data_IF_883643750458
#
_entry.id   IF_883643750458
#
_cell.length_a   1.000
_cell.length_b   1.000
_cell.length_c   1.000
_cell.angle_alpha   90.00
_cell.angle_beta   90.00
_cell.angle_gamma   90.00
#
_symmetry.space_group_name_H-M   'P 1'
#
loop_
_entity.id
_entity.type
_entity.pdbx_description
1 polymer ?
#
# COMPACT_ATOMS: atom_id res chain seq x y z
N UNK A 1 9.80 -33.85 -11.25
CA UNK A 1 9.37 -33.15 -10.29
C UNK A 1 8.17 -32.44 -10.90
N UNK A 2 7.09 -32.76 -10.15
CA UNK A 2 5.89 -31.41 -10.61
C UNK A 2 6.40 -29.98 -10.18
N UNK A 3 6.10 -29.34 -11.21
CA UNK A 3 6.63 -27.62 -11.20
C UNK A 3 5.42 -26.97 -10.08
N UNK A 4 3.96 -27.03 -9.53
CA UNK A 4 3.95 -26.89 -8.45
C UNK A 4 4.43 -27.07 -6.90
N UNK A 5 4.87 -28.67 -6.45
CA UNK A 5 5.83 -29.06 -5.37
C UNK A 5 6.84 -27.91 -5.73
N UNK A 6 7.76 -27.89 -6.73
CA UNK A 6 8.77 -27.01 -6.89
C UNK A 6 8.09 -25.19 -6.36
N UNK A 7 7.08 -24.93 -6.81
CA UNK A 7 6.50 -23.39 -6.10
C UNK A 7 6.44 -23.72 -4.77
N UNK A 8 5.52 -24.28 -4.46
CA UNK A 8 5.61 -24.47 -2.69
C UNK A 8 6.63 -24.60 -2.27
N UNK A 9 7.45 -25.87 -2.58
CA UNK A 9 9.35 -25.41 -1.97
C UNK A 9 10.31 -24.31 -1.84
N UNK A 10 9.99 -23.64 -3.19
CA UNK A 10 10.51 -22.08 -3.12
C UNK A 10 9.62 -21.07 -2.44
N UNK A 11 8.28 -21.07 -2.36
CA UNK A 11 7.87 -20.04 -1.31
C UNK A 11 7.84 -20.49 0.11
N UNK A 12 7.70 -21.24 0.19
CA UNK A 12 8.06 -22.06 1.88
C UNK A 12 9.16 -21.34 2.56
N UNK A 13 10.69 -21.24 2.15
CA UNK A 13 11.65 -20.70 2.33
C UNK A 13 11.53 -19.26 2.58
N UNK A 14 10.38 -18.64 1.99
CA UNK A 14 10.34 -17.29 2.58
C UNK A 14 9.15 -16.58 3.02
N UNK A 15 9.58 -15.56 3.59
CA UNK A 15 8.69 -14.97 4.81
C UNK A 15 7.63 -14.61 4.28
N UNK A 16 6.35 -15.21 3.50
CA UNK A 16 4.84 -15.03 3.07
C UNK A 16 4.01 -16.27 3.66
N UNK A 17 3.35 -15.91 3.32
CA UNK A 17 1.98 -16.84 3.83
C UNK A 17 1.87 -18.07 2.90
N UNK A 18 1.86 -19.19 3.68
CA UNK A 18 1.76 -20.15 2.56
C UNK A 18 0.83 -20.79 2.10
N UNK A 19 0.88 -20.73 0.12
CA UNK A 19 -0.55 -20.67 -0.47
C UNK A 19 -0.68 -22.66 -0.24
N UNK A 20 -1.80 -22.69 -0.88
CA UNK A 20 -2.00 -23.91 -1.10
C UNK A 20 -1.29 -24.60 -2.32
N UNK A 21 -1.26 -25.94 -2.44
CA UNK A 21 -0.93 -26.88 -3.31
C UNK A 21 -1.77 -26.49 -4.40
N UNK A 22 -3.10 -26.62 -4.46
CA UNK A 22 -4.36 -26.44 -5.24
C UNK A 22 -4.73 -25.47 -6.29
N UNK A 23 -4.16 -23.99 -5.02
CA UNK A 23 -4.22 -22.64 -5.74
C UNK A 23 -2.58 -22.76 -6.99
N UNK A 24 -1.68 -23.22 -6.76
CA UNK A 24 -0.24 -22.92 -7.28
C UNK A 24 -0.48 -23.85 -8.49
N UNK A 25 -1.19 -25.15 -8.42
CA UNK A 25 -1.52 -26.36 -9.70
C UNK A 25 -2.44 -25.25 -10.26
N UNK A 26 -3.42 -24.71 -10.04
CA UNK A 26 -4.53 -23.87 -10.86
C UNK A 26 -3.55 -22.68 -11.38
N UNK A 27 -2.60 -21.60 -10.97
CA UNK A 27 -1.64 -21.07 -11.31
C UNK A 27 -0.83 -21.11 -11.98
N UNK A 28 -0.40 -22.47 -12.25
CA UNK A 28 0.27 -23.11 -13.49
C UNK A 28 -0.18 -23.79 -14.39
N UNK A 29 -1.88 -24.37 -14.32
CA UNK A 29 -2.84 -24.65 -15.48
C UNK A 29 -2.99 -23.68 -16.04
N UNK A 30 -3.13 -22.53 -16.05
CA UNK A 30 -4.16 -21.87 -16.72
C UNK A 30 -2.69 -20.53 -17.39
N UNK A 31 -1.79 -21.06 -17.54
CA UNK A 31 -0.53 -20.15 -18.30
C UNK A 31 -0.80 -21.09 -19.51
N UNK A 32 -0.34 -19.85 -20.57
CA UNK A 32 -0.14 -20.83 -22.32
C UNK A 32 1.55 -21.44 -21.85
N UNK A 33 1.63 -22.36 -22.78
CA UNK A 33 2.81 -23.16 -23.24
C UNK A 33 3.57 -22.72 -24.19
N UNK A 34 4.98 -22.33 -24.13
CA UNK A 34 5.97 -23.17 -22.93
C UNK A 34 5.59 -21.96 -21.70
N UNK A 35 5.96 -23.32 -20.62
CA UNK A 35 5.65 -22.34 -19.14
C UNK A 35 7.03 -21.40 -19.33
N UNK A 36 7.20 -20.03 -18.59
CA UNK A 36 8.33 -19.29 -17.83
C UNK A 36 9.19 -20.06 -17.06
N UNK A 37 9.92 -19.15 -16.98
CA UNK A 37 11.03 -19.88 -15.85
C UNK A 37 10.43 -19.92 -14.24
N UNK A 38 11.27 -20.66 -13.23
CA UNK A 38 10.35 -20.69 -12.11
C UNK A 38 10.43 -19.58 -11.35
N UNK A 39 11.99 -18.95 -11.47
CA UNK A 39 11.95 -17.57 -11.26
C UNK A 39 10.65 -16.79 -11.45
N UNK A 40 10.02 -16.34 -12.32
CA UNK A 40 9.18 -15.80 -13.36
C UNK A 40 7.79 -16.23 -12.19
N UNK A 41 7.61 -17.45 -12.24
CA UNK A 41 6.59 -18.30 -11.78
C UNK A 41 6.06 -17.86 -10.44
N UNK A 42 7.49 -18.09 -9.45
CA UNK A 42 7.62 -17.67 -8.18
C UNK A 42 7.15 -15.93 -7.40
N UNK A 43 7.72 -15.55 -8.49
CA UNK A 43 7.35 -14.33 -9.00
C UNK A 43 5.66 -13.54 -8.65
N UNK A 44 5.64 -14.41 -10.18
CA UNK A 44 3.92 -13.73 -9.73
C UNK A 44 2.91 -14.90 -8.70
N UNK A 45 3.18 -16.19 -8.72
CA UNK A 45 2.79 -16.60 -7.40
C UNK A 45 2.77 -15.78 -6.11
N UNK A 46 3.72 -14.93 -5.86
CA UNK A 46 4.25 -14.46 -4.61
C UNK A 46 2.90 -12.81 -5.18
N UNK A 47 3.13 -12.40 -6.37
CA UNK A 47 2.27 -11.11 -6.66
C UNK A 47 0.95 -11.14 -6.46
N UNK A 48 0.36 -12.26 -7.33
CA UNK A 48 -0.91 -12.74 -7.21
C UNK A 48 -1.23 -13.00 -5.27
N UNK A 49 -0.91 -13.94 -4.97
CA UNK A 49 -0.71 -13.58 -2.97
C UNK A 49 -1.09 -12.61 -2.22
N UNK A 50 -0.35 -11.99 -2.87
CA UNK A 50 -0.14 -10.35 -2.10
C UNK A 50 -1.12 -9.73 -2.49
N UNK A 51 -1.51 -9.46 -3.74
CA UNK A 51 -2.93 -8.64 -4.18
C UNK A 51 -4.45 -9.58 -3.84
N UNK A 52 -4.32 -10.99 -3.41
CA UNK A 52 -5.23 -11.53 -2.87
C UNK A 52 -6.07 -11.55 -1.71
N UNK A 53 -7.31 -11.62 -1.22
CA UNK A 53 -7.82 -11.45 0.24
C UNK A 53 -7.35 -13.10 0.68
N UNK A 54 -6.48 -12.76 2.07
CA UNK A 54 -5.95 -13.79 3.17
C UNK A 54 -6.95 -14.54 3.15
N UNK A 55 -8.53 -14.76 2.97
CA UNK A 55 -9.79 -14.90 3.76
C UNK A 55 -10.18 -15.93 2.86
N UNK A 56 -9.36 -15.52 1.33
CA UNK A 56 -9.75 -16.28 0.36
C UNK A 56 -10.16 -18.20 0.25
N UNK A 57 -11.26 -18.83 0.37
CA UNK A 57 -11.12 -20.09 0.40
C UNK A 57 -10.49 -20.81 -0.33
N UNK A 58 -9.37 -21.83 0.15
CA UNK A 58 -7.94 -22.73 -0.89
C UNK A 58 -6.93 -21.78 -1.08
N UNK A 59 -6.83 -20.21 -0.41
CA UNK A 59 -5.99 -19.95 -1.12
C UNK A 59 -4.17 -20.03 -0.59
N UNK A 60 -4.86 -20.23 1.10
CA UNK A 60 -3.47 -20.19 1.80
C UNK A 60 -3.39 -22.22 2.07
N UNK A 61 -2.37 -22.61 2.57
CA UNK A 61 -2.27 -24.00 3.42
C UNK A 61 -3.17 -24.41 4.75
N UNK A 62 -3.75 -25.30 5.05
CA UNK A 62 -5.01 -25.42 5.85
C UNK A 62 -4.00 -25.90 7.21
N UNK A 63 -2.83 -25.91 7.59
CA UNK A 63 -2.31 -26.35 7.74
C UNK A 63 -1.55 -25.09 8.76
N UNK A 64 -0.77 -24.31 7.65
CA UNK A 64 -0.13 -23.04 7.59
C UNK A 64 -1.43 -21.83 8.25
N UNK A 65 -2.82 -21.78 7.63
CA UNK A 65 -3.62 -20.98 7.97
C UNK A 65 -4.44 -21.44 9.85
N UNK A 66 -4.06 -22.20 9.74
CA UNK A 66 -4.40 -23.38 11.25
C UNK A 66 -3.62 -22.39 12.32
N UNK A 67 -2.28 -22.48 12.50
CA UNK A 67 -1.13 -22.06 13.61
C UNK A 67 -0.83 -20.76 13.09
N UNK A 68 -0.81 -19.94 12.03
CA UNK A 68 -0.81 -18.46 11.81
C UNK A 68 -2.10 -17.67 12.37
N UNK A 69 -2.23 -17.82 12.95
CA UNK A 69 -3.72 -16.88 13.13
C UNK A 69 -3.91 -15.91 14.63
N UNK A 70 -4.69 -15.28 14.54
CA UNK A 70 -5.06 -14.27 16.02
C UNK A 70 -5.50 -15.17 16.79
N UNK A 71 -5.00 -14.48 18.38
CA UNK A 71 -5.86 -15.56 19.13
C UNK A 71 -7.32 -15.35 19.48
N UNK A 72 -7.86 -15.79 19.33
CA UNK A 72 -9.33 -16.40 19.91
C UNK A 72 -9.23 -15.34 21.20
N UNK A 73 -9.95 -13.90 20.97
CA UNK A 73 -10.75 -13.03 21.83
C UNK A 73 -9.39 -12.77 22.95
N UNK A 74 -8.49 -12.00 23.13
CA UNK A 74 -7.75 -11.58 24.31
C UNK A 74 -8.25 -10.88 25.13
N UNK A 75 -9.93 -11.26 25.59
CA UNK A 75 -10.43 -10.65 26.14
C UNK A 75 -10.36 -10.22 28.11
N UNK A 76 -9.06 -10.28 27.85
CA UNK A 76 -8.61 -10.29 29.84
C UNK A 76 -8.33 -8.87 29.86
N UNK A 77 -8.30 -8.27 30.62
CA UNK A 77 -7.24 -7.00 30.99
C UNK A 77 -5.64 -7.26 31.07
N UNK A 78 -5.32 -8.23 30.69
CA UNK A 78 -3.85 -8.70 30.52
C UNK A 78 -3.46 -8.56 29.30
N UNK A 79 -1.92 -8.27 29.64
CA UNK A 79 -0.78 -8.38 28.35
C UNK A 79 -0.82 -9.41 27.76
N UNK A 80 -0.74 -9.94 26.24
CA UNK A 80 -0.21 -11.07 25.89
C UNK A 80 0.66 -10.99 24.91
N UNK A 81 1.54 -11.83 23.92
CA UNK A 81 2.20 -11.59 23.19
C UNK A 81 1.66 -12.99 21.89
N UNK A 82 2.09 -12.36 20.32
CA UNK A 82 2.10 -13.86 20.02
C UNK A 82 2.56 -14.78 20.15
N UNK A 83 2.44 -15.80 19.85
CA UNK A 83 2.79 -16.99 20.15
C UNK A 83 3.89 -17.55 18.42
N UNK A 84 3.33 -17.23 17.89
CA UNK A 84 4.05 -17.58 16.39
C UNK A 84 3.78 -16.11 15.09
N UNK A 85 4.27 -16.52 13.90
CA UNK A 85 4.55 -15.08 13.23
C UNK A 85 3.56 -15.27 12.64
N UNK A 86 2.18 -14.05 12.20
CA UNK A 86 0.50 -14.05 11.91
C UNK A 86 0.87 -13.21 10.82
N UNK A 87 0.10 -13.85 9.63
CA UNK A 87 -0.25 -13.00 8.30
C UNK A 87 -1.21 -11.98 8.81
N UNK A 88 -1.36 -10.69 8.21
CA UNK A 88 -2.36 -10.25 8.76
C UNK A 88 -2.51 -8.91 6.90
N UNK A 89 -3.41 -8.63 6.81
CA UNK A 89 -3.85 -7.48 5.97
C UNK A 89 -4.80 -6.55 6.33
N UNK A 90 -4.24 -5.13 6.02
CA UNK A 90 -4.90 -3.83 6.74
C UNK A 90 -6.41 -3.92 6.07
N UNK A 91 -7.21 -3.25 6.82
CA UNK A 91 -8.59 -3.25 6.29
C UNK A 91 -9.15 -1.70 6.50
N UNK A 92 -8.23 -1.26 7.43
CA UNK A 92 -8.58 0.10 7.60
C UNK A 92 -7.20 0.89 8.49
N UNK A 93 -6.99 1.95 8.05
CA UNK A 93 -6.23 3.09 8.53
C UNK A 93 -6.25 4.25 8.85
N UNK A 94 -6.02 4.97 10.05
CA UNK A 94 -6.73 6.49 10.13
C UNK A 94 -5.60 6.88 11.22
N UNK A 95 -5.00 8.64 10.37
CA UNK A 95 -4.11 9.22 11.22
C UNK A 95 -5.09 10.09 12.45
N UNK A 96 -4.59 9.58 13.99
CA UNK A 96 -5.37 9.29 14.90
C UNK A 96 -4.35 10.93 15.42
N UNK A 97 -3.49 11.38 15.06
CA UNK A 97 -2.57 12.58 15.06
C UNK A 97 -3.35 13.91 14.36
N UNK A 98 -4.08 13.75 13.71
CA UNK A 98 -4.84 15.30 13.08
C UNK A 98 -6.40 14.90 13.39
N UNK A 99 -6.75 16.23 13.49
CA UNK A 99 -8.23 16.37 13.78
C UNK A 99 -8.63 15.68 12.17
N UNK A 100 -9.85 14.90 12.22
CA UNK A 100 -11.32 14.68 10.97
C UNK A 100 -11.83 15.56 10.91
N UNK A 101 -12.04 17.13 10.94
CA UNK A 101 -12.31 18.55 10.46
C UNK A 101 -10.50 18.54 9.45
N UNK A 102 -10.04 18.87 9.97
CA UNK A 102 -8.33 19.04 9.17
C UNK A 102 -8.34 17.87 7.69
N UNK A 103 -8.48 16.86 8.52
CA UNK A 103 -8.63 16.02 6.97
C UNK A 103 -9.67 16.35 6.39
N UNK A 104 -10.71 16.54 6.59
CA UNK A 104 -11.67 17.02 5.45
C UNK A 104 -11.58 18.37 4.45
N UNK A 105 -11.53 19.26 5.69
CA UNK A 105 -10.92 20.13 4.71
C UNK A 105 -9.59 20.48 4.07
N UNK A 106 -8.82 19.14 4.03
CA UNK A 106 -7.25 19.15 3.18
C UNK A 106 -8.21 18.28 1.50
N UNK A 107 -9.28 17.55 2.17
CA UNK A 107 -10.02 16.60 0.76
C UNK A 107 -10.75 17.36 -0.04
N UNK A 108 -11.31 18.63 0.64
CA UNK A 108 -12.36 19.50 -0.24
C UNK A 108 -11.53 20.25 -0.83
N UNK A 109 -10.53 21.00 -0.07
CA UNK A 109 -9.59 21.92 -0.37
C UNK A 109 -9.18 21.47 -2.12
N UNK A 110 -8.38 20.09 -1.84
CA UNK A 110 -8.20 19.60 -2.63
C UNK A 110 -8.82 19.13 -4.19
N UNK A 111 -10.27 19.09 -3.94
CA UNK A 111 -11.45 18.82 -5.18
C UNK A 111 -11.48 20.39 -5.56
N UNK A 112 -11.54 21.34 -4.81
CA UNK A 112 -11.75 22.50 -5.55
C UNK A 112 -10.22 23.09 -6.01
N UNK A 113 -9.19 22.41 -6.11
CA UNK A 113 -7.65 22.83 -6.67
C UNK A 113 -7.64 23.44 -5.74
N UNK A 114 -7.59 23.96 -4.55
CA UNK A 114 -6.95 24.44 -3.61
C UNK A 114 -6.13 23.90 -3.16
N UNK A 115 -4.36 23.97 -2.90
CA UNK A 115 -3.21 23.73 -2.23
C UNK A 115 -3.11 24.77 -1.17
N UNK A 116 -2.52 24.28 0.19
CA UNK A 116 -2.17 25.06 1.29
C UNK A 116 -0.56 25.54 1.32
N UNK A 117 -0.03 26.36 1.01
CA UNK A 117 1.42 26.71 1.41
C UNK A 117 1.57 27.52 2.65
N UNK A 118 2.08 26.61 3.70
CA UNK A 118 2.23 27.64 4.41
C UNK A 118 0.07 28.31 5.34
N UNK A 119 0.17 29.48 5.28
CA UNK A 119 -0.98 30.47 5.56
C UNK A 119 -1.31 30.71 4.45
N UNK A 120 -0.94 30.39 3.28
CA UNK A 120 -1.62 30.97 1.67
C UNK A 120 -2.49 30.04 1.22
N UNK A 121 -3.18 30.32 0.41
CA UNK A 121 -3.87 29.07 -0.34
C UNK A 121 -3.10 29.13 -1.76
N UNK A 122 -3.00 28.69 -2.16
CA UNK A 122 -2.66 28.33 -3.57
C UNK A 122 -3.46 27.40 -4.79
N UNK A 123 -4.31 27.93 -6.00
CA UNK A 123 -5.02 27.45 -6.78
C UNK A 123 -3.92 26.46 -7.90
N UNK A 124 -4.38 25.60 -7.52
CA UNK A 124 -3.51 24.68 -8.54
C UNK A 124 -4.14 24.38 -10.14
N UNK A 125 -3.26 24.29 -11.03
CA UNK A 125 -4.04 24.26 -12.56
C UNK A 125 -4.85 22.25 -12.27
N UNK A 126 -6.03 22.20 -12.82
CA UNK A 126 -6.93 21.46 -12.43
C UNK A 126 -6.00 20.58 -14.21
N UNK A 127 -6.01 19.70 -14.36
CA UNK A 127 -5.08 18.53 -15.26
C UNK A 127 -4.34 17.72 -15.17
N UNK A 128 -3.78 16.92 -14.35
CA UNK A 128 -3.11 16.06 -13.74
C UNK A 128 -3.49 14.57 -13.80
N UNK A 129 -3.74 14.04 -14.60
CA UNK A 129 -4.52 12.53 -14.44
C UNK A 129 -3.33 11.71 -13.97
N UNK A 130 -3.40 11.33 -12.66
CA UNK A 130 -2.19 10.83 -11.87
C UNK A 130 -2.11 9.63 -12.43
N UNK A 131 -1.27 9.19 -13.69
CA UNK A 131 -0.67 7.72 -14.42
C UNK A 131 -0.10 7.39 -13.37
N UNK A 132 -0.37 6.24 -13.03
CA UNK A 132 0.58 5.61 -11.95
C UNK A 132 1.87 4.87 -12.64
N UNK A 133 2.80 5.35 -11.73
CA UNK A 133 4.30 4.74 -11.85
C UNK A 133 4.96 3.38 -12.25
N UNK A 134 5.43 3.42 -13.39
CA UNK A 134 5.87 2.25 -13.07
C UNK A 134 7.38 2.24 -13.62
N UNK A 135 8.00 1.78 -12.74
CA UNK A 135 9.42 1.41 -12.57
C UNK A 135 10.23 0.75 -14.16
N UNK A 136 11.88 1.24 -14.30
CA UNK A 136 13.02 1.07 -15.04
C UNK A 136 12.98 -0.76 -15.77
N UNK A 137 13.53 -0.01 -16.96
CA UNK A 137 14.54 -0.74 -16.96
C UNK A 137 15.26 -1.35 -18.65
N UNK A 138 16.36 -0.73 -18.92
CA UNK A 138 17.28 -1.68 -20.10
C UNK A 138 17.50 -0.71 -21.67
N UNK A 139 18.44 -0.02 -21.64
CA UNK A 139 19.69 0.39 -22.55
C UNK A 139 19.40 -0.17 -23.88
N UNK A 140 20.25 0.68 -25.17
CA UNK A 140 19.94 0.07 -26.44
C UNK A 140 20.13 1.00 -27.41
N UNK A 141 21.24 1.12 -27.87
CA UNK A 141 21.66 1.79 -29.04
C UNK A 141 21.43 2.03 -30.24
N UNK A 142 21.55 2.84 -31.45
CA UNK A 142 21.05 2.42 -32.45
C UNK A 142 20.98 3.94 -33.36
N UNK A 143 22.06 4.45 -34.44
CA UNK A 143 22.77 5.23 -35.17
C UNK A 143 21.99 5.52 -36.22
N UNK A 144 21.73 7.30 -37.00
CA UNK A 144 21.74 8.05 -38.03
C UNK A 144 20.84 8.36 -38.72
N UNK A 145 20.82 9.55 -39.56
CA UNK A 145 20.70 10.23 -40.62
C UNK A 145 18.85 10.93 -40.81
N UNK A 146 18.26 11.96 -41.29
CA UNK A 146 19.23 13.63 -42.15
C UNK A 146 18.84 14.12 -42.76
N UNK A 147 18.78 15.37 -43.05
CA UNK A 147 18.38 16.70 -43.45
C UNK A 147 16.63 17.07 -44.03
N UNK A 148 16.29 18.19 -44.49
CA UNK A 148 16.88 19.50 -44.89
C UNK A 148 16.25 20.57 -44.75
N UNK A 149 16.36 21.87 -44.33
CA UNK A 149 16.41 23.04 -44.78
C UNK A 149 14.95 23.53 -45.55
N UNK A 150 14.56 25.29 -45.57
CA UNK A 150 15.12 26.60 -44.90
C UNK A 150 13.89 27.13 -44.86
N UNK A 151 13.55 28.38 -44.97
CA UNK A 151 14.39 29.58 -44.28
C UNK A 151 13.96 31.12 -44.15
N UNK A 152 14.81 31.81 -43.39
CA UNK A 152 15.25 33.11 -42.50
C UNK A 152 13.71 34.07 -42.78
N UNK A 153 13.85 35.08 -41.88
CA UNK A 153 13.75 36.21 -41.75
C UNK A 153 14.28 37.25 -40.50
N UNK A 154 15.18 37.85 -40.38
CA UNK A 154 15.94 38.37 -39.40
C UNK A 154 15.40 39.84 -39.29
N UNK A 155 14.98 40.39 -37.37
CA UNK A 155 14.62 41.15 -37.04
C UNK A 155 15.33 41.83 -35.50
N UNK A 156 15.76 42.54 -35.37
CA UNK A 156 16.59 42.05 -33.88
C UNK A 156 15.33 43.22 -33.25
N UNK A 157 15.60 43.10 -32.05
CA UNK A 157 14.84 44.06 -31.29
C UNK A 157 15.30 43.81 -29.74
N UNK A 158 15.64 44.49 -28.76
CA UNK A 158 16.54 43.92 -27.59
C UNK A 158 15.00 44.23 -26.57
N UNK A 159 14.83 43.23 -25.58
CA UNK A 159 13.97 43.44 -24.37
C UNK A 159 14.21 42.28 -23.81
N UNK A 160 14.80 42.63 -22.40
CA UNK A 160 15.14 41.90 -21.38
C UNK A 160 13.73 40.80 -21.14
N UNK A 161 13.35 39.21 -20.88
CA UNK A 161 13.02 39.14 -19.83
C UNK A 161 13.70 37.63 -19.28
N UNK A 162 13.97 37.45 -18.08
CA UNK A 162 14.72 36.48 -17.29
C UNK A 162 13.71 35.12 -17.65
N UNK A 163 14.70 34.23 -17.98
CA UNK A 163 14.29 32.83 -17.69
C UNK A 163 14.55 32.61 -16.57
N UNK A 164 13.14 31.97 -15.88
CA UNK A 164 12.97 31.62 -14.45
C UNK A 164 13.27 29.41 -15.16
N UNK A 165 13.97 29.15 -14.30
CA UNK A 165 13.89 27.40 -14.35
C UNK A 165 12.41 26.75 -14.14
N UNK A 166 11.73 26.15 -14.85
CA UNK A 166 10.43 25.59 -14.87
C UNK A 166 11.16 24.38 -13.08
N UNK A 167 10.16 24.47 -12.35
CA UNK A 167 9.89 23.32 -11.56
C UNK A 167 8.25 23.36 -11.22
N UNK A 168 8.20 22.00 -12.12
CA UNK A 168 7.05 21.15 -11.63
C UNK A 168 7.34 21.09 -10.15
N UNK A 169 6.77 21.82 -9.66
CA UNK A 169 6.38 21.30 -8.33
C UNK A 169 4.70 21.29 -7.89
N UNK A 170 4.93 19.32 -8.40
CA UNK A 170 3.91 18.51 -7.97
C UNK A 170 3.50 19.06 -6.57
N UNK A 171 1.83 19.36 -6.10
CA UNK A 171 1.61 19.61 -4.98
C UNK A 171 1.89 18.60 -4.19
N UNK A 172 2.56 18.06 -3.25
CA UNK A 172 2.59 17.39 -2.41
C UNK A 172 1.90 17.34 -1.47
N UNK A 173 1.20 16.32 -0.91
CA UNK A 173 0.66 15.93 0.16
C UNK A 173 1.23 16.58 1.84
N UNK A 174 1.48 17.10 2.07
CA UNK A 174 1.77 17.62 3.84
C UNK A 174 2.97 16.64 4.29
N UNK A 175 3.44 16.11 3.87
CA UNK A 175 4.42 15.57 5.00
C UNK A 175 4.21 14.41 5.99
N UNK A 176 3.62 13.61 6.77
CA UNK A 176 3.43 13.40 8.01
C UNK A 176 4.17 13.89 8.70
N UNK A 177 3.48 14.44 9.86
CA UNK A 177 3.91 15.08 11.50
C UNK A 177 4.85 14.26 11.99
N UNK A 178 6.40 14.85 12.40
CA UNK A 178 6.95 14.07 13.19
C UNK A 178 6.78 13.31 14.31
N UNK A 179 4.94 13.39 14.57
CA UNK A 179 3.97 12.74 15.63
C UNK A 179 2.89 11.95 15.23
N UNK A 180 2.64 11.47 13.80
CA UNK A 180 1.79 11.21 13.32
C UNK A 180 1.92 9.41 14.00
N UNK A 181 0.70 9.04 14.29
CA UNK A 181 0.10 7.93 15.29
C UNK A 181 -0.49 7.33 14.36
N UNK A 182 -0.70 5.68 13.98
CA UNK A 182 -1.67 5.41 12.96
C UNK A 182 -2.43 4.52 14.08
N UNK A 183 -3.79 4.47 13.72
CA UNK A 183 -4.38 3.52 14.22
C UNK A 183 -5.33 2.53 12.97
N UNK A 184 -4.63 1.12 12.92
CA UNK A 184 -5.42 0.28 12.10
C UNK A 184 -6.54 -0.53 12.62
N UNK A 185 -7.04 -1.31 11.75
CA UNK A 185 -8.03 -2.54 11.92
C UNK A 185 -7.03 -3.49 10.66
N UNK A 186 -6.64 -4.59 11.04
CA UNK A 186 -5.78 -5.97 10.74
C UNK A 186 -7.39 -7.19 10.91
N UNK A 187 -6.81 -7.94 9.92
CA UNK A 187 -7.75 -9.13 9.45
C UNK A 187 -6.47 -10.19 9.38
N UNK A 188 -6.70 -11.57 10.33
CA UNK A 188 -5.90 -12.18 9.78
C UNK A 188 -6.25 -13.32 8.66
N UNK A 189 -6.16 -14.11 8.15
CA UNK A 189 -6.46 -14.88 7.02
C UNK A 189 -7.64 -16.36 7.63
N UNK A 190 -8.10 -16.23 9.19
CA UNK A 190 -9.55 -16.82 9.13
C UNK A 190 -10.66 -15.82 9.74
N UNK A 191 -9.98 -14.73 9.16
CA UNK A 191 -11.07 -13.71 9.04
C UNK A 191 -11.34 -12.76 10.32
N UNK A 192 -10.19 -13.10 11.54
CA UNK A 192 -10.65 -12.32 12.71
C UNK A 192 -10.02 -11.14 12.66
N UNK A 193 -10.75 -9.88 13.31
CA UNK A 193 -10.34 -8.66 13.00
C UNK A 193 -9.96 -8.12 14.43
N UNK A 194 -8.97 -6.99 14.20
CA UNK A 194 -7.97 -6.66 15.80
C UNK A 194 -7.26 -5.18 15.22
N UNK A 195 -7.93 -4.39 16.21
CA UNK A 195 -7.38 -3.21 15.86
C UNK A 195 -5.66 -3.13 16.42
N UNK A 196 -5.18 -2.34 15.67
CA UNK A 196 -3.91 -1.85 16.35
C UNK A 196 -3.06 -0.61 16.20
N UNK A 197 -2.65 -0.47 17.24
CA UNK A 197 -2.35 1.34 17.46
C UNK A 197 -0.29 1.42 17.17
N UNK A 198 -0.09 2.48 16.66
CA UNK A 198 1.39 2.60 16.52
C UNK A 198 2.02 2.98 17.60
N UNK A 199 2.67 2.45 18.22
CA UNK A 199 3.33 2.54 19.84
C UNK A 199 4.84 3.16 19.33
N UNK A 200 5.28 2.67 18.09
CA UNK A 200 7.06 3.29 17.65
C UNK A 200 6.36 3.67 16.54
N UNK A 201 7.48 5.32 15.80
CA UNK A 201 6.99 5.26 14.56
C UNK A 201 7.21 4.29 13.45
N UNK A 202 6.12 3.95 12.55
CA UNK A 202 6.74 2.93 11.24
C UNK A 202 6.30 4.26 10.12
N UNK A 203 7.19 4.91 9.63
CA UNK A 203 7.21 5.84 8.38
C UNK A 203 6.01 5.74 7.40
N UNK A 204 6.41 3.64 6.88
CA UNK A 204 5.75 3.08 6.04
C UNK A 204 3.84 3.30 6.08
N UNK A 205 3.34 3.60 7.34
CA UNK A 205 2.47 3.69 7.65
C UNK A 205 1.74 4.66 6.93
N UNK A 206 1.59 5.81 6.54
CA UNK A 206 1.37 6.59 6.07
C UNK A 206 0.97 6.34 4.79
N UNK A 207 1.57 5.44 3.68
CA UNK A 207 1.75 4.47 2.30
C UNK A 207 1.31 3.39 2.06
N UNK A 208 0.14 3.05 3.08
CA UNK A 208 0.17 1.97 3.30
C UNK A 208 -0.87 1.34 3.06
N UNK A 209 -1.39 0.32 1.33
CA UNK A 209 -2.66 0.47 0.85
C UNK A 209 -4.02 -0.45 1.90
N UNK A 210 -4.81 -0.33 1.35
CA UNK A 210 -6.17 -1.44 2.01
C UNK A 210 -5.99 -2.39 1.03
N UNK A 211 -6.09 -3.89 2.41
CA UNK A 211 -5.17 -5.22 1.91
C UNK A 211 -3.75 -5.30 1.47
N UNK A 212 -3.22 -4.26 2.27
CA UNK A 212 -1.68 -4.79 2.50
C UNK A 212 -1.24 -5.89 3.21
N UNK A 213 0.00 -6.45 2.77
CA UNK A 213 -0.20 -7.86 3.87
C UNK A 213 1.16 -7.41 4.54
N UNK A 214 1.00 -8.07 5.89
CA UNK A 214 1.82 -7.49 6.14
C UNK A 214 2.40 -9.09 7.59
N UNK A 215 3.47 -9.09 8.45
CA UNK A 215 3.45 -10.16 9.18
C UNK A 215 4.01 -9.42 10.31
N UNK A 216 3.14 -9.75 11.47
CA UNK A 216 3.04 -9.41 12.98
C UNK A 216 4.21 -10.51 13.97
N UNK A 217 5.51 -10.55 13.94
CA UNK A 217 6.32 -10.95 14.44
C UNK A 217 5.81 -12.26 15.56
N UNK A 218 6.25 -13.15 15.73
CA UNK A 218 6.56 -14.23 17.60
C UNK A 218 6.80 -12.49 18.15
N UNK A 219 6.50 -12.88 19.69
CA UNK A 219 6.51 -11.81 20.75
C UNK A 219 5.70 -10.07 20.11
N UNK A 220 5.05 -10.10 19.45
CA UNK A 220 3.94 -9.13 18.84
C UNK A 220 2.99 -8.70 20.05
N UNK A 221 2.95 -7.01 20.97
CA UNK A 221 2.22 -7.09 21.65
C UNK A 221 0.89 -7.14 21.94
N UNK A 222 0.24 -8.03 22.17
CA UNK A 222 -1.88 -7.31 22.56
C UNK A 222 -1.89 -7.12 23.80
N UNK A 223 -3.02 -5.67 24.13
CA UNK A 223 -2.86 -5.76 24.84
C UNK A 223 -4.36 -5.03 25.02
N UNK A 224 -5.07 -5.37 26.08
CA UNK A 224 -6.70 -5.22 26.33
C UNK A 224 -7.35 -4.91 24.88
N UNK A 225 -7.30 -6.63 23.81
CA UNK A 225 -7.37 -6.60 22.80
C UNK A 225 -7.07 -5.55 21.43
N UNK A 226 -5.96 -5.06 21.67
CA UNK A 226 -5.09 -3.92 20.64
C UNK A 226 -3.64 -4.59 19.94
N UNK A 227 -3.55 -4.53 19.34
CA UNK A 227 -2.09 -4.95 19.09
C UNK A 227 -0.90 -3.95 18.94
N UNK A 228 -0.16 -4.10 19.71
CA UNK A 228 1.24 -2.68 20.21
C UNK A 228 2.01 -2.54 18.94
N UNK A 229 1.84 -1.84 17.71
CA UNK A 229 2.91 -1.88 16.83
C UNK A 229 4.20 -1.24 17.20
N UNK A 230 4.99 -2.67 16.85
CA UNK A 230 6.75 -2.07 16.86
C UNK A 230 6.96 -2.00 15.39
N UNK A 231 8.22 -1.48 15.37
CA UNK A 231 8.83 -1.12 13.59
C UNK A 231 9.64 -2.26 13.88
N UNK A 232 9.90 -3.20 15.12
CA UNK A 232 11.21 -4.29 14.77
C UNK A 232 10.19 -5.92 14.90
N UNK A 233 9.06 -5.67 14.91
CA UNK A 233 7.89 -6.71 15.00
C UNK A 233 6.85 -6.34 14.08
N UNK A 234 7.11 -5.53 13.03
CA UNK A 234 6.15 -5.28 11.42
C UNK A 234 7.26 -5.56 10.47
N UNK A 235 6.92 -6.74 9.77
CA UNK A 235 7.29 -7.19 8.14
C UNK A 235 6.37 -6.77 6.99
N UNK A 236 6.64 -5.44 6.61
CA UNK A 236 5.37 -5.44 5.46
C UNK A 236 5.55 -5.95 4.36
N UNK A 237 4.94 -7.04 3.82
CA UNK A 237 5.28 -7.46 2.20
C UNK A 237 4.25 -6.84 1.24
N UNK A 238 3.74 -6.08 1.43
CA UNK A 238 2.89 -4.84 0.33
C UNK A 238 1.80 -5.50 -0.59
N UNK A 239 2.05 -5.48 -1.18
CA UNK A 239 0.54 -5.69 -2.33
C UNK A 239 -0.84 -4.70 -1.86
N UNK A 240 -2.21 -5.10 -2.22
CA UNK A 240 -3.11 -4.44 -2.39
C UNK A 240 -4.33 -5.08 -2.87
N UNK A 241 -5.30 -5.18 -2.17
CA UNK A 241 -6.84 -5.55 -2.63
C UNK A 241 -7.70 -4.38 -3.24
N UNK A 242 -7.33 -3.93 -5.08
CA UNK A 242 -7.99 -3.47 -5.58
C UNK A 242 -9.16 -2.21 -5.39
N UNK A 243 -10.36 -3.47 -5.21
CA UNK A 243 -11.58 -3.33 -5.16
C UNK A 243 -12.02 -2.62 -3.47
N UNK A 244 -11.13 -3.35 -2.83
CA UNK A 244 -10.99 -2.48 -0.91
C UNK A 244 -10.71 -1.46 -1.32
N UNK A 245 -9.41 -1.08 -1.35
CA UNK A 245 -8.91 0.40 -1.76
C UNK A 245 -9.21 1.45 -2.55
N UNK A 246 -10.21 0.89 -3.19
CA UNK A 246 -10.69 2.32 -4.00
C UNK A 246 -11.92 2.11 -3.06
N UNK A 247 -13.00 1.34 -3.07
CA UNK A 247 -13.89 1.54 -2.50
C UNK A 247 -13.30 2.62 -0.80
N UNK A 248 -12.13 2.55 -0.12
CA UNK A 248 -11.86 3.13 0.64
C UNK A 248 -11.74 4.27 0.18
N UNK A 249 -10.31 4.89 -0.54
CA UNK A 249 -10.25 5.75 -0.98
C UNK A 249 -11.37 6.81 -1.21
N UNK A 250 -13.28 6.25 -2.26
CA UNK A 250 -13.77 6.36 -2.60
C UNK A 250 -14.79 7.75 -1.35
N UNK A 251 -14.55 6.73 -0.24
CA UNK A 251 -15.14 6.51 0.67
C UNK A 251 -14.89 7.18 1.70
N UNK A 252 -14.09 8.09 1.82
CA UNK A 252 -13.07 8.20 3.01
C UNK A 252 -13.79 9.88 3.20
N UNK A 253 -13.80 10.49 2.29
CA UNK A 253 -14.57 11.72 2.23
C UNK A 253 -15.63 12.27 3.53
N UNK A 254 -16.55 10.68 2.87
CA UNK A 254 -18.00 10.77 3.66
C UNK A 254 -17.68 10.13 5.30
N UNK A 255 -16.78 9.20 5.37
CA UNK A 255 -16.57 8.70 7.20
C UNK A 255 -15.78 9.89 7.62
N UNK A 256 -14.80 10.39 7.19
CA UNK A 256 -14.20 11.20 7.88
C UNK A 256 -15.36 12.71 8.36
N UNK A 257 -16.01 13.10 7.38
CA UNK A 257 -17.23 13.89 7.65
C UNK A 257 -18.58 13.21 9.08
N UNK A 258 -18.71 11.73 9.05
CA UNK A 258 -19.22 11.76 9.88
C UNK A 258 -18.74 11.48 11.40
N UNK A 259 -17.50 10.97 10.93
CA UNK A 259 -16.59 10.82 12.49
C UNK A 259 -16.61 12.37 13.51
N UNK A 260 -16.49 13.01 12.34
CA UNK A 260 -16.25 14.81 12.67
C UNK A 260 -17.43 15.21 13.26
N UNK A 261 -18.64 14.59 13.23
CA UNK A 261 -19.92 15.46 13.49
C UNK A 261 -19.97 13.99 14.96
N UNK A 262 -19.89 13.02 14.87
CA UNK A 262 -19.65 12.21 16.38
C UNK A 262 -18.62 12.90 17.57
N UNK A 263 -17.34 13.56 17.09
CA UNK A 263 -16.61 13.72 17.97
C UNK A 263 -17.09 14.99 18.38
N UNK A 264 -18.14 15.69 17.61
CA UNK A 264 -18.67 17.37 18.49
C UNK A 264 -19.67 17.40 18.89
N UNK A 265 -20.79 16.16 18.97
CA UNK A 265 -21.69 15.86 20.42
C UNK A 265 -21.54 15.25 21.32
#
# INVERSE_FOLDING_TARGET
MDTSNQLHTSLASTTIPLPSLTWLQNLVSSRATPLPPLASLVATARARLLASDLCTPGLLDQAYAATHALPVSPSGPGETTLPTDVAVQVLDIEDISRSRWEQVEELEGLARGEGTRGREVVRLPLGSEVEGEGEGEGEGEGERGQTQQQPQQQGQGQGQRQGAPGQDRAATARPPAKNAMHKLVLQDCRGQKIYALELQRIERLSKTHIGEKMILRAGTVIARGVVLLDPAKCVFLGGKVEAWHRAWVDGRLARLKEGAREEGE
#
